data_IF_048574057401
#
_entry.id   IF_048574057401
#
_cell.length_a   1.000
_cell.length_b   1.000
_cell.length_c   1.000
_cell.angle_alpha   90.00
_cell.angle_beta   90.00
_cell.angle_gamma   90.00
#
_symmetry.space_group_name_H-M   'P 1'
#
loop_
_entity.id
_entity.type
_entity.pdbx_description
1 polymer ?
#
# COMPACT_ATOMS: atom_id res chain seq x y z
N UNK A 1 4.35 5.24 -15.17
CA UNK A 1 3.30 4.64 -15.16
C UNK A 1 2.50 4.77 -13.84
N UNK A 2 1.58 4.53 -13.79
CA UNK A 2 0.55 5.49 -12.44
C UNK A 2 0.99 3.81 -11.07
N UNK A 3 1.28 4.54 -9.89
CA UNK A 3 1.25 3.45 -8.75
C UNK A 3 0.00 2.32 -9.27
N UNK A 4 -1.20 2.97 -9.48
CA UNK A 4 -2.88 1.98 -9.68
C UNK A 4 -2.51 1.21 -10.39
N UNK A 5 -2.10 1.56 -11.46
CA UNK A 5 -1.51 0.53 -13.13
C UNK A 5 -0.63 -0.78 -12.30
N UNK A 6 0.29 -0.60 -11.40
CA UNK A 6 0.81 -1.45 -11.30
C UNK A 6 0.66 -2.38 -10.00
N UNK A 7 -0.43 -1.68 -9.28
CA UNK A 7 -1.34 -2.50 -8.07
C UNK A 7 -2.03 -3.44 -9.18
N UNK A 8 -3.07 -2.89 -10.03
CA UNK A 8 -3.67 -3.59 -10.60
C UNK A 8 -3.18 -4.30 -11.48
N UNK A 9 -1.85 -4.83 -11.98
CA UNK A 9 -0.43 -6.12 -12.53
C UNK A 9 -1.15 -6.78 -11.46
N UNK A 10 -0.58 -6.57 -10.33
CA UNK A 10 -0.37 -6.96 -9.07
C UNK A 10 -1.38 -8.33 -8.93
N UNK A 11 -2.88 -7.67 -9.15
CA UNK A 11 -4.14 -7.95 -8.66
C UNK A 11 -4.58 -9.02 -9.73
N UNK A 12 -4.05 -8.75 -10.93
CA UNK A 12 -4.23 -9.77 -11.97
C UNK A 12 -3.29 -10.76 -12.01
N UNK A 13 -1.56 -10.71 -11.56
CA UNK A 13 -1.14 -11.95 -11.56
C UNK A 13 -1.23 -12.96 -10.45
N UNK A 14 -1.82 -11.92 -9.58
CA UNK A 14 -1.77 -13.46 -8.33
C UNK A 14 -3.33 -13.80 -8.03
N UNK A 15 -4.40 -13.15 -8.80
CA UNK A 15 -5.85 -13.20 -8.39
C UNK A 15 -6.34 -12.62 -7.18
N UNK A 16 -5.70 -11.56 -6.31
CA UNK A 16 -6.48 -10.64 -5.11
C UNK A 16 -7.15 -9.74 -5.86
N UNK A 17 -7.44 -9.05 -4.58
CA UNK A 17 -8.24 -8.03 -5.04
C UNK A 17 -7.24 -6.85 -3.94
N UNK A 18 -7.23 -5.41 -4.51
CA UNK A 18 -6.44 -4.63 -3.54
C UNK A 18 -7.28 -3.66 -3.17
N UNK A 19 -7.75 -3.72 -2.12
CA UNK A 19 -8.52 -2.23 -1.54
C UNK A 19 -7.62 -1.27 -1.11
N UNK A 20 -7.98 -0.21 -1.90
CA UNK A 20 -7.03 0.92 -1.58
C UNK A 20 -8.03 1.99 -0.76
N UNK A 21 -7.64 2.34 0.63
CA UNK A 21 -8.13 3.16 1.53
C UNK A 21 -8.23 4.40 1.32
N UNK A 22 -9.22 5.10 1.68
CA UNK A 22 -9.37 6.83 1.38
C UNK A 22 -8.08 7.13 1.74
N UNK A 23 -7.63 6.62 3.13
CA UNK A 23 -6.01 7.75 3.48
C UNK A 23 -5.65 7.22 2.73
N UNK A 24 -4.55 6.38 2.23
CA UNK A 24 -3.89 5.82 1.41
C UNK A 24 -3.92 6.55 -0.23
N UNK A 25 -5.43 6.83 -0.69
CA UNK A 25 -5.64 7.32 -2.15
C UNK A 25 -5.32 8.78 -1.75
N UNK A 26 -5.61 9.31 -0.60
CA UNK A 26 -5.36 10.85 -0.40
C UNK A 26 -3.60 11.58 -0.05
N UNK A 27 -3.10 10.11 0.88
CA UNK A 27 -1.76 10.54 1.08
C UNK A 27 -0.75 10.25 -0.49
N UNK A 28 -1.32 9.66 -1.25
CA UNK A 28 -0.70 9.34 -2.88
C UNK A 28 -1.12 10.18 -3.60
N UNK A 29 -2.26 11.22 -3.38
CA UNK A 29 -2.52 12.27 -4.41
C UNK A 29 -1.81 13.18 -3.75
N UNK A 30 -2.01 13.53 -2.53
CA UNK A 30 -1.24 14.93 -1.58
C UNK A 30 0.32 15.07 -1.86
N UNK A 31 1.00 13.58 -2.64
CA UNK A 31 2.35 13.24 -2.22
C UNK A 31 2.98 13.30 -1.11
N UNK A 32 2.06 12.68 0.13
CA UNK A 32 2.72 13.01 1.16
C UNK A 32 3.24 11.48 1.71
N UNK A 33 3.35 10.45 0.91
CA UNK A 33 3.59 9.24 1.13
C UNK A 33 5.01 8.88 0.99
N UNK A 34 6.01 8.66 1.93
CA UNK A 34 7.17 8.66 2.28
C UNK A 34 7.36 7.43 1.66
N UNK A 35 6.75 6.61 1.56
CA UNK A 35 7.31 5.15 0.35
C UNK A 35 7.65 5.53 -1.17
N UNK A 36 8.52 5.10 -2.27
CA UNK A 36 8.59 5.30 -3.35
C UNK A 36 7.54 4.02 -4.02
N UNK A 37 6.93 4.23 -5.09
CA UNK A 37 5.97 3.32 -5.51
C UNK A 37 6.35 2.10 -6.08
N UNK A 38 7.95 1.94 -5.85
CA UNK A 38 8.39 0.14 -6.30
C UNK A 38 8.26 -0.46 -4.48
N UNK A 39 8.76 0.31 -3.51
CA UNK A 39 8.79 0.23 -2.12
C UNK A 39 7.27 -0.28 -1.97
N UNK A 40 6.28 0.24 -2.28
CA UNK A 40 4.59 -0.04 -2.25
C UNK A 40 4.26 -1.40 -2.73
N UNK A 41 5.03 -1.32 -4.13
CA UNK A 41 4.92 -2.87 -4.95
C UNK A 41 5.75 -4.43 -3.93
N UNK A 42 6.99 -4.09 -3.28
CA UNK A 42 7.25 -4.40 -2.45
C UNK A 42 6.69 -5.50 -1.70
N UNK A 43 6.19 -4.65 -0.96
CA UNK A 43 5.10 -4.50 0.29
C UNK A 43 4.08 -5.21 -0.05
N UNK A 44 3.52 -5.03 -1.31
CA UNK A 44 1.95 -5.60 -1.39
C UNK A 44 2.54 -7.37 -2.43
N UNK A 45 3.80 -7.11 -2.97
CA UNK A 45 4.35 -8.87 -3.29
C UNK A 45 4.81 -9.83 -2.13
N UNK A 46 5.08 -8.74 -1.40
CA UNK A 46 5.64 -9.49 0.18
C UNK A 46 4.44 -10.35 0.87
N UNK A 47 3.57 -9.61 1.12
CA UNK A 47 1.74 -9.88 1.64
C UNK A 47 1.47 -10.64 1.36
N UNK A 48 1.27 -11.40 -0.58
CA UNK A 48 0.47 -11.83 -1.67
C UNK A 48 1.26 -13.00 -0.92
N UNK A 49 2.85 -13.04 -0.88
CA UNK A 49 3.28 -14.78 -0.78
C UNK A 49 3.24 -15.01 0.94
N UNK A 50 2.96 -14.45 1.78
CA UNK A 50 2.98 -14.23 3.17
C UNK A 50 1.57 -15.13 3.18
N UNK A 51 0.60 -14.48 2.86
CA UNK A 51 -0.68 -14.47 2.72
C UNK A 51 -1.78 -14.94 1.45
N UNK A 52 -1.72 -16.03 0.81
CA UNK A 52 -1.95 -16.47 -0.45
C UNK A 52 -3.02 -16.69 -0.47
N UNK A 53 -3.73 -16.24 -1.89
CA UNK A 53 -5.42 -16.26 -2.43
C UNK A 53 -6.09 -15.00 -1.11
N UNK A 54 -5.80 -14.22 -0.10
CA UNK A 54 -6.22 -13.44 1.00
C UNK A 54 -6.37 -11.88 0.35
N UNK A 55 -7.10 -11.19 0.01
CA UNK A 55 -7.47 -9.66 -0.39
C UNK A 55 -6.29 -9.22 0.59
N UNK A 56 -6.19 -7.66 0.07
CA UNK A 56 -5.29 -6.80 0.69
C UNK A 56 -5.87 -5.22 0.70
N UNK A 57 -5.71 -4.96 2.06
CA UNK A 57 -6.11 -3.14 2.34
C UNK A 57 -5.21 -2.77 2.02
N UNK A 58 -4.77 -1.59 1.72
CA UNK A 58 -3.63 -0.26 1.44
C UNK A 58 -4.19 0.76 2.37
N UNK A 59 -3.12 0.91 3.69
CA UNK A 59 -3.68 1.82 4.56
C UNK A 59 -2.20 2.74 4.75
N UNK A 60 -2.58 3.78 5.52
CA UNK A 60 -1.06 4.38 5.53
C UNK A 60 -0.81 4.67 6.99
N UNK A 61 0.39 4.92 7.57
CA UNK A 61 0.33 5.18 8.84
C UNK A 61 1.47 6.36 9.09
N UNK A 62 1.07 7.46 9.42
CA UNK A 62 1.53 9.11 9.73
C UNK A 62 2.06 8.95 11.23
N UNK A 63 3.60 9.80 11.14
CA UNK A 63 3.55 10.26 12.22
C UNK A 63 2.84 10.96 13.10
N UNK A 64 2.96 11.12 14.40
CA UNK A 64 2.35 11.88 15.42
C UNK A 64 3.26 13.21 15.57
N UNK A 65 2.48 14.03 16.18
CA UNK A 65 3.05 14.93 16.64
C UNK A 65 4.29 14.57 18.05
N UNK A 66 4.56 13.59 18.12
CA UNK A 66 5.76 13.14 18.94
C UNK A 66 6.72 12.33 18.34
N UNK A 67 6.63 12.41 16.93
CA UNK A 67 7.93 11.94 16.64
C UNK A 67 9.35 12.55 16.16
N UNK A 68 10.14 12.45 16.12
CA UNK A 68 11.54 13.82 15.96
C UNK A 68 11.33 13.55 13.91
N UNK A 69 10.38 13.00 13.23
CA UNK A 69 10.49 13.20 12.17
C UNK A 69 9.25 12.96 11.48
N UNK A 70 9.00 13.84 10.55
CA UNK A 70 7.60 13.53 9.68
C UNK A 70 7.63 12.13 8.87
N UNK A 71 6.97 11.55 8.72
CA UNK A 71 6.48 10.24 7.88
C UNK A 71 5.26 9.91 7.74
N UNK A 72 5.07 8.77 6.44
CA UNK A 72 3.90 8.49 5.87
C UNK A 72 4.09 7.49 5.18
N UNK A 73 3.88 5.81 5.37
CA UNK A 73 4.39 4.82 5.08
C UNK A 73 3.26 4.33 5.01
N UNK A 74 2.97 3.57 3.47
CA UNK A 74 2.23 2.29 3.41
C UNK A 74 2.17 1.13 4.17
N UNK A 75 0.91 1.11 4.74
CA UNK A 75 0.45 -0.45 5.32
C UNK A 75 -0.40 -1.57 4.72
N UNK A 76 0.22 -2.67 4.61
CA UNK A 76 -0.55 -3.70 3.35
C UNK A 76 -1.33 -4.74 4.90
N UNK A 77 -2.14 -5.26 4.77
CA UNK A 77 -3.35 -5.43 5.65
C UNK A 77 -3.94 -6.73 4.93
N UNK A 78 -3.78 -8.03 5.07
CA UNK A 78 -4.60 -8.89 4.90
C UNK A 78 -6.06 -9.19 5.11
N UNK A 79 -7.21 -9.23 4.30
CA UNK A 79 -8.56 -8.95 4.91
C UNK A 79 -8.88 -10.94 4.52
N UNK A 80 -9.75 -10.61 5.33
CA UNK A 80 -10.34 -12.51 5.35
C UNK A 80 -11.88 -12.49 4.53
#
# INVERSE_FOLDING_TARGET
MSIFSKIKEVENKHSIKIHEGENFKQALYNGHISDTDDYIIDKIELATKHYPNLDLALSTYESDNSSPRQFCYTIVIPIE
#
